data_IF_026317681681
#
_entry.id   IF_026317681681
#
_cell.length_a   1.000
_cell.length_b   1.000
_cell.length_c   1.000
_cell.angle_alpha   90.00
_cell.angle_beta   90.00
_cell.angle_gamma   90.00
#
_symmetry.space_group_name_H-M   'P 1'
#
loop_
_entity.id
_entity.type
_entity.pdbx_description
1 polymer ?
#
# COMPACT_ATOMS: atom_id res chain seq x y z
N UNK A 1 -10.46 -49.68 41.79
CA UNK A 1 -9.32 -49.46 41.67
C UNK A 1 -9.31 -47.44 41.80
N UNK A 2 -10.24 -47.40 42.79
CA UNK A 2 -9.78 -47.51 44.17
C UNK A 2 -8.53 -46.30 44.57
N UNK A 3 -8.71 -45.38 45.48
CA UNK A 3 -7.52 -44.56 46.03
C UNK A 3 -7.94 -42.99 45.97
N UNK A 4 -8.87 -42.36 46.55
CA UNK A 4 -8.73 -41.89 48.09
C UNK A 4 -7.36 -40.92 47.99
N UNK A 5 -6.81 -39.82 48.80
CA UNK A 5 -7.84 -39.08 49.79
C UNK A 5 -6.89 -38.33 50.23
N UNK A 6 -7.10 -36.93 50.86
CA UNK A 6 -6.56 -36.44 51.86
C UNK A 6 -5.67 -34.81 51.04
N UNK A 7 -5.55 -33.82 51.38
CA UNK A 7 -6.52 -33.16 52.69
C UNK A 7 -5.07 -32.07 52.79
N UNK A 8 -5.50 -30.47 53.20
CA UNK A 8 -4.70 -29.94 53.67
C UNK A 8 -5.89 -28.42 54.00
N UNK A 9 -6.13 -27.91 55.34
CA UNK A 9 -6.69 -27.08 55.68
C UNK A 9 -5.87 -26.23 56.06
N UNK A 10 -5.71 -24.86 56.15
CA UNK A 10 -4.95 -23.79 56.91
C UNK A 10 -4.87 -22.82 55.47
N UNK A 11 -5.23 -21.41 55.73
CA UNK A 11 -5.09 -20.71 57.09
C UNK A 11 -6.59 -19.80 57.09
N UNK A 12 -7.33 -19.73 57.93
CA UNK A 12 -8.38 -18.58 58.36
C UNK A 12 -7.15 -17.10 58.17
N UNK A 13 -7.35 -16.50 57.67
CA UNK A 13 -6.86 -14.97 57.62
C UNK A 13 -7.67 -13.79 58.27
N UNK A 14 -7.27 -13.54 58.97
CA UNK A 14 -8.09 -12.30 60.08
C UNK A 14 -8.86 -11.39 58.88
N UNK A 15 -9.75 -10.88 59.14
CA UNK A 15 -9.95 -9.58 58.13
C UNK A 15 -9.13 -8.10 59.17
N UNK A 16 -8.29 -7.89 58.00
CA UNK A 16 -7.62 -6.02 58.53
C UNK A 16 -8.85 -5.34 58.78
N UNK A 17 -9.15 -4.64 59.78
CA UNK A 17 -9.79 -3.26 59.25
C UNK A 17 -9.48 -2.53 58.50
N UNK A 18 -10.11 -2.49 57.18
CA UNK A 18 -9.79 -1.25 55.86
C UNK A 18 -10.13 0.04 56.87
N UNK A 19 -9.58 1.43 56.82
CA UNK A 19 -9.99 2.19 57.36
C UNK A 19 -10.78 2.62 56.40
N UNK A 20 -11.94 3.22 56.87
CA UNK A 20 -13.58 3.44 56.43
C UNK A 20 -12.83 4.93 56.64
N UNK A 21 -12.14 5.34 55.33
CA UNK A 21 -12.31 6.99 54.65
C UNK A 21 -11.65 6.97 53.23
N UNK A 22 -12.27 6.70 52.62
CA UNK A 22 -12.51 7.21 51.55
C UNK A 22 -13.81 8.29 51.01
N UNK A 23 -12.89 9.23 51.88
CA UNK A 23 -14.10 10.64 51.87
C UNK A 23 -14.24 10.71 50.34
N UNK A 24 -15.64 11.60 49.88
CA UNK A 24 -16.05 11.48 48.86
C UNK A 24 -15.58 12.86 48.09
N UNK A 25 -14.41 12.49 47.99
CA UNK A 25 -13.18 13.24 46.79
C UNK A 25 -14.45 13.29 45.92
N UNK A 26 -15.17 14.21 45.48
CA UNK A 26 -15.79 14.91 44.52
C UNK A 26 -14.54 15.22 43.03
N UNK A 27 -14.20 14.00 42.97
CA UNK A 27 -13.19 14.49 41.64
C UNK A 27 -13.72 14.61 40.50
N UNK A 28 -13.91 16.07 40.29
CA UNK A 28 -14.56 16.69 39.31
C UNK A 28 -13.12 16.37 38.47
N UNK A 29 -13.87 15.86 37.42
CA UNK A 29 -12.73 15.28 36.30
C UNK A 29 -12.31 16.94 35.99
N UNK A 30 -10.77 16.54 35.27
CA UNK A 30 -10.13 17.55 34.69
C UNK A 30 -10.80 18.49 33.52
N UNK A 31 -10.88 19.79 33.46
CA UNK A 31 -11.28 20.27 32.00
C UNK A 31 -9.93 20.35 31.21
N UNK A 32 -10.08 20.05 30.24
CA UNK A 32 -8.83 20.13 29.22
C UNK A 32 -9.08 20.66 27.83
N UNK A 33 -8.49 21.37 27.25
CA UNK A 33 -8.63 21.74 26.04
C UNK A 33 -8.09 21.01 25.11
N UNK A 34 -9.38 20.92 24.01
CA UNK A 34 -8.95 19.91 22.51
C UNK A 34 -9.46 20.61 21.63
N UNK A 35 -9.21 19.93 20.53
CA UNK A 35 -9.06 20.49 19.13
C UNK A 35 -10.36 19.97 18.68
N UNK A 36 -11.65 20.54 17.77
CA UNK A 36 -12.74 20.29 16.71
C UNK A 36 -12.09 19.55 15.88
N UNK A 37 -12.32 18.27 16.12
CA UNK A 37 -12.17 16.74 14.65
C UNK A 37 -12.56 16.97 13.30
N UNK A 38 -13.70 18.15 13.47
CA UNK A 38 -13.97 18.37 11.64
C UNK A 38 -12.52 19.66 11.62
N UNK A 39 -11.69 18.60 10.23
CA UNK A 39 -11.29 18.92 9.29
C UNK A 39 -10.85 20.54 8.81
N UNK A 40 -12.19 21.30 8.65
CA UNK A 40 -12.25 22.64 8.07
C UNK A 40 -13.25 23.39 9.62
N UNK A 41 -13.29 23.03 10.70
CA UNK A 41 -13.28 23.84 11.74
C UNK A 41 -12.20 23.92 12.59
N UNK A 42 -11.28 23.16 13.30
CA UNK A 42 -10.28 23.01 14.04
C UNK A 42 -10.38 23.81 15.23
N UNK A 43 -11.74 24.24 16.24
CA UNK A 43 -11.41 25.23 16.99
C UNK A 43 -11.20 24.84 18.19
N UNK A 44 -10.90 25.40 19.07
CA UNK A 44 -10.36 24.61 20.57
C UNK A 44 -11.66 25.10 21.51
N UNK A 45 -11.70 23.52 21.79
CA UNK A 45 -13.19 23.77 22.79
C UNK A 45 -12.61 23.07 24.10
N UNK A 46 -13.41 23.13 25.19
CA UNK A 46 -13.01 22.54 26.77
C UNK A 46 -14.02 21.54 27.00
N UNK A 47 -13.06 20.25 27.04
CA UNK A 47 -13.98 19.22 27.48
C UNK A 47 -13.59 18.25 28.58
N UNK A 48 -14.71 17.82 29.88
CA UNK A 48 -14.09 16.94 30.66
C UNK A 48 -13.88 16.13 30.14
N UNK A 49 -12.43 15.45 31.12
CA UNK A 49 -11.68 14.23 31.11
C UNK A 49 -12.00 13.39 31.75
N UNK A 50 -13.31 12.94 31.88
CA UNK A 50 -14.24 12.24 32.61
C UNK A 50 -14.31 10.63 31.88
N UNK A 51 -15.21 9.75 33.24
CA UNK A 51 -15.17 8.54 31.93
C UNK A 51 -16.51 8.60 31.30
N UNK A 52 -15.49 8.15 30.39
CA UNK A 52 -16.93 7.83 29.11
C UNK A 52 -16.16 8.04 27.76
N UNK A 53 -17.06 8.16 26.61
CA UNK A 53 -16.34 8.35 25.11
C UNK A 53 -16.03 9.75 25.39
N UNK A 54 -14.77 10.22 25.36
CA UNK A 54 -14.76 11.78 24.81
C UNK A 54 -15.40 12.42 23.99
N UNK A 55 -16.00 13.37 23.83
CA UNK A 55 -16.75 14.28 22.96
C UNK A 55 -14.75 15.13 21.78
N UNK A 56 -14.97 14.55 20.91
CA UNK A 56 -14.38 15.62 19.96
C UNK A 56 -14.54 16.62 19.02
N UNK A 57 -16.19 17.35 18.98
CA UNK A 57 -16.49 18.16 18.05
C UNK A 57 -17.10 19.06 19.20
N UNK A 58 -16.38 20.37 19.01
CA UNK A 58 -17.13 21.60 19.37
C UNK A 58 -18.31 21.73 19.27
N UNK A 59 -18.98 21.00 18.43
CA UNK A 59 -20.68 21.81 18.28
C UNK A 59 -21.43 19.79 17.40
N UNK A 60 -22.33 20.23 17.42
CA UNK A 60 -23.42 19.04 16.50
C UNK A 60 -23.21 19.37 15.43
N UNK A 61 -23.31 20.88 14.98
CA UNK A 61 -23.11 21.04 13.90
C UNK A 61 -21.62 20.28 12.91
N UNK A 62 -20.90 20.56 13.44
CA UNK A 62 -19.35 19.82 13.02
C UNK A 62 -19.07 18.90 13.09
N UNK A 63 -19.97 17.76 14.57
CA UNK A 63 -20.19 16.44 14.16
C UNK A 63 -20.87 15.94 12.47
N UNK A 64 -21.82 16.81 12.65
CA UNK A 64 -22.95 16.16 11.15
C UNK A 64 -21.92 17.03 10.09
N UNK A 65 -21.43 17.74 10.24
CA UNK A 65 -20.35 18.32 8.65
C UNK A 65 -19.26 17.78 8.61
N UNK A 66 -18.92 16.99 9.76
CA UNK A 66 -17.94 15.98 9.57
C UNK A 66 -18.10 14.60 9.25
N UNK A 67 -18.88 14.35 9.46
CA UNK A 67 -19.84 13.10 8.69
C UNK A 67 -20.58 12.98 7.61
N UNK A 68 -20.84 14.23 7.27
CA UNK A 68 -21.25 14.56 5.65
C UNK A 68 -20.49 14.69 4.85
N UNK A 69 -18.89 15.34 5.09
CA UNK A 69 -17.62 15.46 4.35
C UNK A 69 -17.18 13.65 3.98
N UNK A 70 -16.97 12.54 5.51
CA UNK A 70 -16.54 11.71 5.34
C UNK A 70 -17.47 11.11 4.62
N UNK A 71 -18.86 10.83 4.35
CA UNK A 71 -19.58 9.87 3.58
C UNK A 71 -19.73 10.46 1.98
N UNK A 72 -19.82 11.63 1.38
CA UNK A 72 -18.54 12.49 0.16
C UNK A 72 -17.83 11.89 0.21
N UNK A 73 -15.86 11.83 0.79
CA UNK A 73 -15.27 11.56 0.20
C UNK A 73 -15.51 9.78 0.24
N UNK A 74 -15.79 9.16 1.00
CA UNK A 74 -15.65 7.82 1.15
C UNK A 74 -16.58 7.54 -0.25
N UNK A 75 -17.57 8.12 -0.75
CA UNK A 75 -18.46 7.57 -2.11
C UNK A 75 -17.25 8.01 -3.13
N UNK A 76 -16.52 9.31 -3.53
CA UNK A 76 -16.33 9.34 -4.27
C UNK A 76 -14.46 8.43 -4.47
N UNK A 77 -13.80 8.14 -3.30
CA UNK A 77 -12.99 7.20 -3.50
C UNK A 77 -13.60 5.64 -3.56
N UNK A 78 -15.09 5.21 -3.16
CA UNK A 78 -15.20 4.23 -3.97
C UNK A 78 -15.70 4.31 -5.33
N UNK A 79 -16.19 5.70 -5.96
CA UNK A 79 -16.13 5.39 -7.24
C UNK A 79 -14.95 5.50 -8.13
N UNK A 80 -14.02 5.96 -7.70
CA UNK A 80 -12.32 5.88 -8.51
C UNK A 80 -11.79 4.73 -8.49
N UNK A 81 -11.95 4.04 -7.31
CA UNK A 81 -11.47 2.26 -7.04
C UNK A 81 -11.86 1.53 -7.95
N UNK A 82 -13.78 1.72 -8.44
CA UNK A 82 -14.24 1.03 -9.31
C UNK A 82 -13.72 1.36 -10.69
N UNK A 83 -13.35 2.71 -11.25
CA UNK A 83 -13.00 2.86 -12.44
C UNK A 83 -11.48 2.70 -12.49
N UNK A 84 -10.34 2.09 -11.47
CA UNK A 84 -9.13 1.92 -11.61
C UNK A 84 -9.13 0.42 -11.75
N UNK A 85 -10.59 -0.37 -11.12
CA UNK A 85 -10.18 -1.65 -11.42
C UNK A 85 -11.02 -2.33 -12.89
N UNK A 86 -11.77 -1.49 -13.14
CA UNK A 86 -11.94 -1.51 -14.65
C UNK A 86 -10.90 -1.14 -15.29
N UNK A 87 -9.47 -0.24 -15.50
CA UNK A 87 -8.59 0.16 -16.23
C UNK A 87 -7.58 -0.87 -16.31
N UNK A 88 -7.32 -1.59 -14.44
CA UNK A 88 -6.48 -2.64 -14.95
C UNK A 88 -6.91 -3.80 -15.04
N UNK A 89 -8.01 -4.08 -15.34
CA UNK A 89 -8.38 -5.37 -16.33
C UNK A 89 -8.39 -5.60 -17.53
N UNK A 90 -8.39 -3.46 -18.20
CA UNK A 90 -8.42 -3.32 -19.60
C UNK A 90 -6.85 -3.48 -19.88
N UNK A 91 -6.11 -3.01 -18.94
CA UNK A 91 -4.46 -3.58 -19.10
C UNK A 91 -3.78 -4.96 -18.84
N UNK A 92 -4.64 -5.31 -18.05
CA UNK A 92 -4.52 -7.05 -17.92
C UNK A 92 -4.80 -7.91 -19.31
N UNK A 93 -6.14 -7.48 -19.84
CA UNK A 93 -6.42 -7.77 -21.68
C UNK A 93 -5.63 -7.79 -22.57
N UNK A 94 -5.01 -6.36 -22.60
CA UNK A 94 -3.47 -5.97 -23.51
C UNK A 94 -2.34 -7.05 -23.57
N UNK A 95 -2.04 -7.20 -21.65
CA UNK A 95 -1.03 -8.08 -21.87
C UNK A 95 -1.24 -9.85 -22.24
N UNK A 96 -2.29 -9.95 -22.02
CA UNK A 96 -2.97 -11.29 -21.85
C UNK A 96 -3.16 -11.64 -23.51
N UNK A 97 -3.80 -10.81 -24.66
CA UNK A 97 -3.36 -10.75 -25.94
C UNK A 97 -1.92 -10.78 -26.47
N UNK A 98 -0.97 -10.08 -25.44
CA UNK A 98 0.19 -9.81 -26.16
C UNK A 98 1.24 -11.31 -26.06
N UNK A 99 0.94 -12.16 -26.02
CA UNK A 99 1.37 -13.67 -26.07
C UNK A 99 0.90 -14.67 -26.81
N UNK A 100 1.72 -14.71 -27.76
CA UNK A 100 1.99 -16.40 -28.03
C UNK A 100 3.08 -16.60 -27.56
N UNK A 101 2.86 -18.18 -26.58
CA UNK A 101 4.21 -18.69 -26.30
C UNK A 101 5.17 -18.54 -27.32
N UNK A 102 6.30 -17.49 -26.67
CA UNK A 102 7.70 -17.40 -27.06
C UNK A 102 8.34 -18.19 -26.21
N UNK A 103 8.71 -19.56 -26.24
CA UNK A 103 9.90 -20.22 -25.69
C UNK A 103 11.49 -19.62 -26.87
N UNK A 104 12.14 -19.00 -26.10
CA UNK A 104 12.86 -18.84 -26.98
C UNK A 104 14.18 -20.40 -27.61
N UNK A 105 13.45 -20.90 -28.24
CA UNK A 105 14.58 -21.57 -28.94
C UNK A 105 15.22 -20.75 -29.54
N UNK A 106 16.65 -20.54 -29.73
CA UNK A 106 17.87 -19.86 -30.55
C UNK A 106 17.96 -20.42 -31.48
N UNK A 107 17.11 -19.95 -32.73
CA UNK A 107 17.35 -20.63 -34.17
C UNK A 107 16.48 -20.06 -34.70
N UNK A 108 17.36 -19.03 -35.62
CA UNK A 108 16.73 -18.66 -36.49
C UNK A 108 17.31 -17.01 -37.09
N UNK A 109 18.49 -16.67 -38.05
CA UNK A 109 18.46 -15.11 -38.01
C UNK A 109 17.33 -14.16 -37.75
N UNK A 110 16.14 -14.17 -38.07
CA UNK A 110 14.94 -13.46 -37.84
C UNK A 110 15.04 -12.93 -36.17
N UNK A 111 15.23 -13.62 -35.26
CA UNK A 111 15.53 -13.57 -33.64
C UNK A 111 16.44 -12.28 -34.08
N UNK A 112 17.34 -12.56 -34.82
CA UNK A 112 18.83 -11.72 -34.67
C UNK A 112 18.07 -10.40 -34.83
N UNK A 113 17.63 -10.04 -36.23
CA UNK A 113 16.75 -8.65 -36.47
C UNK A 113 15.88 -8.27 -35.29
N UNK A 114 14.98 -8.88 -34.44
CA UNK A 114 14.41 -8.54 -33.36
C UNK A 114 15.10 -8.36 -32.01
N UNK A 115 16.23 -8.84 -31.85
CA UNK A 115 16.99 -8.54 -30.95
C UNK A 115 18.02 -7.19 -31.65
N UNK A 116 18.18 -6.47 -32.57
CA UNK A 116 18.51 -5.53 -32.84
C UNK A 116 17.60 -4.01 -32.36
N UNK A 117 16.75 -4.29 -33.28
CA UNK A 117 15.42 -3.39 -32.96
C UNK A 117 15.13 -3.34 -31.48
N UNK A 118 15.49 -4.18 -30.74
CA UNK A 118 15.18 -3.92 -29.39
C UNK A 118 16.03 -3.16 -28.21
N UNK A 119 17.39 -3.33 -28.45
CA UNK A 119 18.32 -2.85 -28.64
C UNK A 119 18.69 -1.34 -29.20
N UNK A 120 18.37 -1.08 -30.44
CA UNK A 120 17.97 0.08 -30.74
C UNK A 120 17.36 0.95 -29.73
N UNK A 121 15.91 0.66 -29.42
CA UNK A 121 15.14 1.23 -28.56
C UNK A 121 15.30 1.32 -27.24
N UNK A 122 16.53 0.83 -26.39
CA UNK A 122 17.28 1.05 -25.49
C UNK A 122 18.35 2.08 -25.49
N UNK A 123 18.77 2.23 -26.48
CA UNK A 123 19.86 2.90 -26.64
C UNK A 123 19.01 4.72 -27.28
N UNK A 124 17.67 4.04 -27.99
CA UNK A 124 16.90 5.77 -27.50
C UNK A 124 16.52 6.21 -26.12
N UNK A 125 16.25 5.27 -24.98
CA UNK A 125 16.14 5.66 -23.68
C UNK A 125 17.90 5.92 -22.87
N UNK A 126 18.83 5.59 -23.54
CA UNK A 126 20.44 5.43 -22.98
C UNK A 126 20.97 6.93 -23.57
N UNK A 127 20.38 7.56 -24.50
CA UNK A 127 21.30 8.46 -25.35
C UNK A 127 21.51 9.82 -24.70
N UNK A 128 22.09 9.81 -23.97
CA UNK A 128 23.40 10.91 -22.72
C UNK A 128 24.63 11.00 -22.89
N UNK A 129 24.88 11.00 -24.14
CA UNK A 129 26.02 10.64 -24.70
C UNK A 129 27.49 9.74 -23.61
N UNK A 130 26.95 9.18 -22.68
CA UNK A 130 27.90 8.09 -21.85
C UNK A 130 28.73 7.50 -23.10
N UNK A 131 30.17 7.06 -22.46
CA UNK A 131 30.92 5.94 -22.69
C UNK A 131 30.12 4.52 -23.16
N UNK A 132 29.21 4.39 -22.18
CA UNK A 132 28.36 3.00 -22.05
C UNK A 132 27.17 3.39 -23.62
N UNK A 133 26.27 4.26 -23.73
CA UNK A 133 25.83 4.48 -24.74
C UNK A 133 26.44 4.40 -26.12
N UNK A 134 28.22 5.14 -25.87
CA UNK A 134 29.07 4.72 -27.62
C UNK A 134 29.38 3.92 -27.45
N UNK A 135 29.65 3.06 -26.40
CA UNK A 135 29.90 1.44 -26.44
C UNK A 135 28.96 0.54 -27.24
N UNK A 136 28.16 0.36 -26.67
CA UNK A 136 26.57 0.11 -27.24
C UNK A 136 26.06 0.50 -28.66
N UNK A 137 26.18 1.38 -29.50
CA UNK A 137 26.45 1.84 -30.88
C UNK A 137 27.53 1.11 -31.29
N UNK A 138 28.18 1.07 -30.82
CA UNK A 138 29.96 0.27 -31.72
C UNK A 138 29.13 -1.08 -32.05
N UNK A 139 29.21 -1.81 -30.76
CA UNK A 139 28.66 -3.21 -30.45
C UNK A 139 27.29 -3.40 -31.82
N UNK A 140 26.34 -2.57 -31.78
CA UNK A 140 25.28 -2.55 -32.21
C UNK A 140 25.70 -2.45 -33.85
N UNK A 141 26.37 -1.96 -34.07
CA UNK A 141 26.89 -1.66 -35.39
C UNK A 141 28.00 -3.04 -35.79
N UNK A 142 28.91 -3.56 -35.33
CA UNK A 142 29.55 -4.66 -35.03
C UNK A 142 28.50 -5.73 -35.46
N UNK A 143 27.90 -6.20 -34.61
CA UNK A 143 26.68 -7.25 -34.90
C UNK A 143 25.69 -7.06 -36.27
N UNK A 144 25.32 -6.01 -36.86
CA UNK A 144 24.96 -5.91 -38.21
C UNK A 144 26.06 -5.67 -39.23
N UNK A 145 27.27 -5.41 -39.11
CA UNK A 145 28.44 -5.85 -40.10
C UNK A 145 28.74 -7.20 -40.18
N UNK A 146 28.45 -8.16 -39.14
CA UNK A 146 28.55 -9.34 -38.65
C UNK A 146 27.84 -10.37 -39.35
N UNK A 147 26.65 -9.80 -40.03
CA UNK A 147 25.23 -10.52 -40.63
C UNK A 147 25.94 -10.61 -41.80
N UNK A 148 26.05 -12.26 -42.30
CA UNK A 148 26.24 -13.05 -43.50
C UNK A 148 25.38 -12.51 -44.53
N UNK A 149 25.67 -12.11 -45.91
CA UNK A 149 24.87 -12.43 -46.78
C UNK A 149 24.57 -13.58 -47.20
N UNK A 150 23.11 -14.31 -46.63
CA UNK A 150 22.79 -15.75 -46.88
C UNK A 150 21.65 -15.11 -48.40
N UNK A 151 21.91 -14.09 -48.90
CA UNK A 151 21.16 -14.12 -50.28
C UNK A 151 22.04 -14.19 -51.53
N UNK A 152 23.48 -14.86 -51.47
CA UNK A 152 24.15 -15.42 -52.91
C UNK A 152 24.46 -16.69 -52.56
N UNK A 153 23.97 -17.66 -52.47
CA UNK A 153 24.35 -18.66 -52.37
C UNK A 153 23.02 -19.92 -52.69
N UNK A 154 22.15 -20.08 -53.70
CA UNK A 154 21.00 -20.32 -53.85
C UNK A 154 20.62 -20.18 -55.37
N UNK A 155 21.61 -19.93 -56.44
CA UNK A 155 21.08 -20.15 -57.79
C UNK A 155 22.87 -20.60 -58.41
N UNK A 156 22.61 -21.85 -58.61
CA UNK A 156 23.63 -22.89 -59.13
C UNK A 156 22.98 -24.05 -59.25
#
# INVERSE_FOLDING_TARGET
MDRSADGRRGRLGAPTPVPAAIENRSTKAPVVTAYCADPQCRKEFRRTAGRGRPRIYCSDACRRSAENAARRISAQLQHHREMAQMLERDLAAFDSSASPKSTPEPSSVAGLDTAVARAEGVLLGLSDGSVLASEFTRLLDAVRAAQPSQQQHRAG
#
